data_IF_689038099957
#
_entry.id   IF_689038099957
#
_cell.length_a   1.000
_cell.length_b   1.000
_cell.length_c   1.000
_cell.angle_alpha   90.00
_cell.angle_beta   90.00
_cell.angle_gamma   90.00
#
_symmetry.space_group_name_H-M   'P 1'
#
loop_
_entity.id
_entity.type
_entity.pdbx_description
1 polymer ?
#
# COMPACT_ATOMS: atom_id res chain seq x y z
N UNK A 1 -21.68 -1.11 -11.46
CA UNK A 1 -20.90 -1.07 -10.69
C UNK A 1 -19.99 -2.44 -9.88
N UNK A 2 -18.76 -2.94 -9.89
CA UNK A 2 -18.38 -3.96 -9.72
C UNK A 2 -18.66 -4.88 -8.59
N UNK A 3 -18.43 -3.91 -6.95
CA UNK A 3 -18.91 -4.47 -5.68
C UNK A 3 -20.38 -5.18 -5.75
N UNK A 4 -21.31 -3.98 -6.80
CA UNK A 4 -22.63 -4.40 -6.43
C UNK A 4 -22.88 -5.93 -7.06
N UNK A 5 -22.10 -6.29 -8.36
CA UNK A 5 -22.51 -7.10 -8.48
C UNK A 5 -21.64 -8.69 -7.92
N UNK A 6 -20.85 -8.51 -7.35
CA UNK A 6 -19.85 -9.48 -6.93
C UNK A 6 -19.57 -9.59 -4.80
N UNK A 7 -20.24 -8.40 -4.54
CA UNK A 7 -20.20 -8.36 -3.22
C UNK A 7 -21.60 -8.66 -2.24
N UNK A 8 -21.67 -9.81 -1.60
CA UNK A 8 -23.27 -10.29 -1.10
C UNK A 8 -23.92 -9.32 -0.47
N UNK A 9 -22.93 -8.64 1.04
CA UNK A 9 -23.50 -7.72 1.66
C UNK A 9 -23.88 -6.60 0.83
N UNK A 10 -23.52 -6.15 -0.12
CA UNK A 10 -23.46 -4.83 -0.79
C UNK A 10 -25.02 -5.31 -1.60
N UNK A 11 -25.74 -6.53 -2.08
CA UNK A 11 -26.20 -7.00 -2.93
C UNK A 11 -27.56 -6.36 -1.66
N UNK A 12 -27.40 -7.60 -0.75
CA UNK A 12 -28.16 -7.19 0.59
C UNK A 12 -29.29 -5.78 1.09
N UNK A 13 -27.77 -4.70 1.12
CA UNK A 13 -28.05 -3.77 1.36
C UNK A 13 -28.94 -3.04 0.22
N UNK A 14 -28.90 -2.93 -1.02
CA UNK A 14 -29.16 -2.53 -1.90
C UNK A 14 -30.64 -3.12 -1.99
N UNK A 15 -31.16 -4.06 -1.64
CA UNK A 15 -32.22 -4.70 -1.90
C UNK A 15 -33.56 -4.28 -0.88
N UNK A 16 -32.53 -3.72 0.42
CA UNK A 16 -33.59 -3.52 1.63
C UNK A 16 -33.45 -1.77 1.81
N UNK A 17 -32.73 -1.38 0.35
CA UNK A 17 -32.94 0.42 -0.65
C UNK A 17 -34.42 0.08 -0.71
N UNK A 18 -34.16 -0.75 -2.10
CA UNK A 18 -35.61 -0.85 -2.71
C UNK A 18 -36.71 -0.94 -2.03
N UNK A 19 -36.56 -2.12 -1.31
CA UNK A 19 -37.71 -1.95 0.09
C UNK A 19 -38.25 -1.38 0.44
N UNK A 20 -37.14 -0.09 0.87
CA UNK A 20 -37.91 1.36 1.07
C UNK A 20 -38.06 2.00 0.52
N UNK A 21 -38.22 2.34 -0.81
CA UNK A 21 -39.08 2.84 -2.37
C UNK A 21 -37.71 3.73 -2.63
N UNK A 22 -36.54 4.05 -2.31
CA UNK A 22 -35.47 4.15 -2.68
C UNK A 22 -35.19 4.17 -4.30
N UNK A 23 -34.95 4.97 -5.29
CA UNK A 23 -34.65 5.10 -6.41
C UNK A 23 -33.55 4.87 -6.81
N UNK A 24 -33.19 3.93 -7.97
CA UNK A 24 -31.82 3.75 -8.49
C UNK A 24 -30.98 5.04 -8.24
N UNK A 25 -31.09 6.25 -8.38
CA UNK A 25 -30.04 7.01 -8.94
C UNK A 25 -29.41 7.40 -7.26
N UNK A 26 -30.47 7.34 -6.25
CA UNK A 26 -30.24 7.55 -4.43
C UNK A 26 -29.47 6.43 -4.40
N UNK A 27 -29.72 5.34 -5.13
CA UNK A 27 -29.03 3.54 -4.36
C UNK A 27 -27.64 3.92 -4.86
N UNK A 28 -27.67 4.48 -6.36
CA UNK A 28 -26.03 4.19 -6.96
C UNK A 28 -25.10 5.41 -6.09
N UNK A 29 -25.88 6.69 -6.25
CA UNK A 29 -25.58 8.23 -4.79
C UNK A 29 -24.82 7.27 -3.60
N UNK A 30 -25.60 6.72 -2.50
CA UNK A 30 -25.47 5.83 -1.32
C UNK A 30 -24.44 5.12 -1.39
N UNK A 31 -24.59 4.40 -2.53
CA UNK A 31 -22.70 3.60 -2.76
C UNK A 31 -21.94 3.77 -3.37
N UNK A 32 -21.37 5.15 -4.39
CA UNK A 32 -20.56 5.57 -4.11
C UNK A 32 -19.99 5.86 -3.17
N UNK A 33 -20.86 6.67 -2.22
CA UNK A 33 -20.54 7.38 -1.16
C UNK A 33 -19.57 6.57 0.08
N UNK A 34 -20.27 5.49 0.11
CA UNK A 34 -19.85 3.88 1.09
C UNK A 34 -18.56 3.76 0.86
N UNK A 35 -18.12 3.41 -0.68
CA UNK A 35 -17.02 3.15 -1.27
C UNK A 35 -16.03 4.39 -1.31
N UNK A 36 -16.14 4.89 -1.20
CA UNK A 36 -15.58 6.84 -1.13
C UNK A 36 -14.87 6.82 0.42
N UNK A 37 -15.99 6.69 1.22
CA UNK A 37 -15.63 6.57 2.39
C UNK A 37 -15.03 5.39 2.64
N UNK A 38 -14.69 4.93 2.95
CA UNK A 38 -13.73 3.21 2.81
C UNK A 38 -12.53 3.43 2.62
N UNK A 39 -12.90 3.80 1.18
CA UNK A 39 -11.06 3.88 0.40
C UNK A 39 -10.60 5.12 1.26
N UNK A 40 -11.21 6.22 1.42
CA UNK A 40 -9.96 7.11 2.01
C UNK A 40 -9.94 6.48 3.47
N UNK A 41 -10.71 5.83 4.24
CA UNK A 41 -10.32 5.29 5.83
C UNK A 41 -8.90 4.55 5.02
N UNK A 42 -9.08 3.40 4.33
CA UNK A 42 -8.07 2.77 4.30
C UNK A 42 -7.04 3.87 3.96
N UNK A 43 -6.79 4.17 2.65
CA UNK A 43 -5.70 5.21 2.30
C UNK A 43 -4.89 6.27 3.55
N UNK A 44 -5.91 7.02 4.33
CA UNK A 44 -5.51 7.99 5.42
C UNK A 44 -5.42 6.74 6.89
N UNK A 45 -5.39 5.61 6.41
CA UNK A 45 -5.31 4.82 7.80
C UNK A 45 -3.67 5.00 7.89
N UNK A 46 -3.37 5.36 9.27
CA UNK A 46 -1.68 4.73 9.82
C UNK A 46 -1.63 3.39 9.08
N UNK A 47 -0.63 2.69 8.19
CA UNK A 47 -0.23 1.96 7.39
C UNK A 47 0.96 1.13 8.30
N UNK A 48 0.85 0.44 9.16
CA UNK A 48 1.77 -0.61 9.42
C UNK A 48 3.00 -0.27 8.80
N UNK A 49 4.46 -0.12 9.53
CA UNK A 49 5.37 -0.14 8.75
C UNK A 49 5.54 -1.31 7.66
N UNK A 50 6.39 -0.52 6.53
CA UNK A 50 6.46 -1.59 5.79
C UNK A 50 7.52 -2.63 5.61
N UNK A 51 8.21 -2.37 6.84
CA UNK A 51 9.39 -3.79 7.60
C UNK A 51 10.44 -3.07 7.17
N UNK A 52 10.57 -1.81 6.12
CA UNK A 52 11.90 -1.25 5.51
C UNK A 52 12.51 -0.08 6.54
N UNK A 53 11.86 0.37 7.56
CA UNK A 53 12.47 1.25 7.97
C UNK A 53 14.00 0.50 8.91
N UNK A 54 14.33 -0.71 8.77
CA UNK A 54 15.03 -1.05 9.67
C UNK A 54 16.73 -0.90 8.39
N UNK A 55 16.49 -0.83 7.63
CA UNK A 55 17.78 -0.74 6.20
C UNK A 55 18.25 0.70 6.21
N UNK A 56 17.58 1.74 6.65
CA UNK A 56 18.54 2.87 6.64
C UNK A 56 19.39 2.58 7.94
N UNK A 57 19.41 2.93 8.85
CA UNK A 57 19.59 2.35 10.14
C UNK A 57 20.86 1.40 10.08
N UNK A 58 20.41 0.01 9.58
CA UNK A 58 21.40 -0.91 9.22
C UNK A 58 22.57 -0.33 8.52
N UNK A 59 22.58 0.30 7.41
CA UNK A 59 23.68 0.75 6.39
C UNK A 59 24.39 1.90 7.26
N UNK A 60 23.65 2.72 7.63
CA UNK A 60 23.97 4.27 8.34
C UNK A 60 24.93 3.61 9.53
N UNK A 61 24.51 2.48 10.55
CA UNK A 61 25.83 1.93 11.10
C UNK A 61 27.09 1.21 10.54
N UNK A 62 26.85 0.96 9.45
CA UNK A 62 28.16 0.38 8.58
C UNK A 62 28.88 1.13 7.67
N UNK A 63 28.76 2.51 8.23
CA UNK A 63 29.42 3.64 7.17
C UNK A 63 28.59 3.43 5.62
N UNK A 64 28.28 2.80 5.22
CA UNK A 64 27.71 2.19 3.95
C UNK A 64 27.38 3.28 3.04
N UNK A 65 27.60 3.97 2.11
CA UNK A 65 26.99 5.47 1.42
C UNK A 65 25.75 4.57 0.35
N UNK A 66 24.66 5.71 0.30
CA UNK A 66 23.62 5.32 -0.59
C UNK A 66 24.27 4.83 -2.21
N UNK A 67 25.35 5.43 -2.57
CA UNK A 67 25.97 5.05 -3.55
C UNK A 67 26.49 3.59 -3.57
N UNK A 68 27.48 3.22 -2.73
CA UNK A 68 28.06 2.07 -2.76
C UNK A 68 27.36 0.96 -2.51
N UNK A 69 25.78 0.79 -1.87
CA UNK A 69 24.93 -0.04 -1.40
C UNK A 69 24.04 0.02 -3.25
N UNK A 70 24.22 0.86 -3.72
CA UNK A 70 23.45 0.95 -5.42
C UNK A 70 24.33 0.19 -6.16
N UNK A 71 25.60 0.25 -6.28
CA UNK A 71 26.86 -0.09 -6.62
C UNK A 71 26.58 -2.53 -6.62
N UNK A 72 27.04 -1.93 -5.19
CA UNK A 72 26.52 -3.55 -4.99
C UNK A 72 25.91 -4.19 -5.28
N UNK A 73 24.24 -3.96 -5.14
CA UNK A 73 22.81 -4.42 -5.37
C UNK A 73 22.94 -4.30 -7.50
N UNK A 74 23.22 -3.26 -8.06
CA UNK A 74 23.36 -3.19 -9.64
C UNK A 74 21.65 -2.50 -9.76
N UNK A 75 21.64 -1.51 -8.32
CA UNK A 75 20.60 -0.47 -8.45
C UNK A 75 20.90 1.02 -8.62
N UNK A 76 20.27 1.74 -9.33
CA UNK A 76 20.09 3.18 -9.12
C UNK A 76 20.10 4.02 -7.99
N UNK A 77 20.87 4.83 -7.38
CA UNK A 77 20.57 5.21 -6.26
C UNK A 77 19.31 5.77 -5.82
N UNK A 78 18.63 5.68 -6.59
CA UNK A 78 17.04 6.70 -6.24
C UNK A 78 16.36 5.45 -5.58
N UNK A 79 16.65 4.42 -6.32
CA UNK A 79 15.80 3.03 -5.91
C UNK A 79 16.09 2.65 -4.90
N UNK A 80 17.39 2.74 -4.16
CA UNK A 80 17.47 2.61 -2.89
C UNK A 80 17.09 3.69 -1.74
N UNK A 81 17.19 4.64 -2.18
CA UNK A 81 16.28 5.92 -1.59
C UNK A 81 14.92 5.69 -1.50
N UNK A 82 14.21 4.78 -2.19
CA UNK A 82 12.89 5.30 -2.35
C UNK A 82 12.30 3.99 -1.23
N UNK A 83 13.62 2.80 -1.51
CA UNK A 83 13.20 1.33 -0.94
C UNK A 83 13.35 1.83 0.69
N UNK A 84 13.90 2.81 1.20
CA UNK A 84 14.48 2.80 2.89
C UNK A 84 13.47 4.11 3.45
N UNK A 85 12.99 4.73 2.39
CA UNK A 85 11.48 5.57 3.03
C UNK A 85 10.03 5.32 2.71
N UNK A 86 10.30 3.90 2.13
CA UNK A 86 9.01 2.73 2.17
C UNK A 86 8.40 3.65 0.80
N UNK A 87 9.21 4.46 -0.05
CA UNK A 87 7.84 4.95 -1.49
C UNK A 87 7.91 4.28 -2.29
N UNK A 88 9.04 2.87 -2.51
CA UNK A 88 8.90 1.27 -3.55
C UNK A 88 9.37 0.36 -2.57
N UNK A 89 8.50 -0.72 -2.37
CA UNK A 89 8.66 -1.82 -1.96
C UNK A 89 8.59 -2.87 -2.55
N UNK A 90 9.77 -3.23 -3.52
CA UNK A 90 9.45 -4.79 -4.09
C UNK A 90 10.16 -5.72 -2.79
N UNK A 91 9.21 -6.54 -2.21
CA UNK A 91 9.89 -7.55 -1.64
C UNK A 91 11.24 -7.99 -1.86
N UNK A 92 11.26 -8.57 -3.10
CA UNK A 92 12.94 -8.91 -3.96
C UNK A 92 14.23 -8.23 -3.47
N UNK A 93 13.78 -6.87 -3.94
CA UNK A 93 14.98 -5.71 -3.81
C UNK A 93 15.05 -5.66 -2.20
N UNK A 94 13.85 -5.72 -1.47
CA UNK A 94 14.14 -5.58 0.33
C UNK A 94 14.76 -6.67 0.71
N UNK A 95 14.41 -7.78 0.06
CA UNK A 95 15.48 -8.86 0.80
C UNK A 95 16.66 -9.26 0.25
N UNK A 96 17.05 -8.61 -0.79
CA UNK A 96 18.51 -8.56 -1.47
C UNK A 96 19.38 -7.33 -0.99
N UNK A 97 18.37 -6.23 -0.91
CA UNK A 97 19.44 -5.45 0.45
C UNK A 97 19.35 -5.72 1.60
N UNK A 98 18.71 -6.32 2.28
CA UNK A 98 18.68 -6.45 3.83
C UNK A 98 19.85 -7.89 4.21
N UNK A 99 20.10 -9.31 3.21
CA UNK A 99 20.50 -10.03 3.28
C UNK A 99 22.18 -9.47 2.64
N UNK A 100 22.53 -8.57 1.89
CA UNK A 100 23.37 -7.89 1.24
C UNK A 100 24.19 -7.14 2.37
N UNK A 101 23.08 -6.49 2.99
CA UNK A 101 23.59 -5.55 4.33
C UNK A 101 23.87 -6.26 5.61
N UNK A 102 23.45 -7.48 5.69
CA UNK A 102 23.68 -8.28 6.91
C UNK A 102 25.63 -9.61 6.51
N UNK A 103 25.96 -9.07 4.99
CA UNK A 103 27.39 -9.76 4.65
C UNK A 103 28.35 -8.67 4.73
N UNK A 104 28.06 -7.55 4.46
CA UNK A 104 28.66 -6.30 4.46
C UNK A 104 29.12 -5.63 4.85
#
# INVERSE_FOLDING_TARGET
MARLRNHPPTKAFVQRQRDRGRSTPEILRLLKRAIAREMFKQLTRPHEDLGVHDLRPTRQAKNITLAAAAHALGLATITISRTERGLHITPEVVNRYREWLNTA
#
